data_IF_358044455436
#
_entry.id   IF_358044455436
#
_cell.length_a   1.000
_cell.length_b   1.000
_cell.length_c   1.000
_cell.angle_alpha   90.00
_cell.angle_beta   90.00
_cell.angle_gamma   90.00
#
_symmetry.space_group_name_H-M   'P 1'
#
loop_
_entity.id
_entity.type
_entity.pdbx_description
1 polymer ?
#
# COMPACT_ATOMS: atom_id res chain seq x y z
N UNK A 1 -39.60 -23.46 -22.33
CA UNK A 1 -38.87 -23.65 -20.99
C UNK A 1 -37.88 -23.20 -20.51
N UNK A 2 -37.58 -22.36 -19.79
CA UNK A 2 -36.26 -21.53 -19.28
C UNK A 2 -35.77 -22.01 -18.20
N UNK A 3 -34.57 -22.43 -18.89
CA UNK A 3 -33.43 -22.97 -17.52
C UNK A 3 -32.89 -21.71 -17.14
N UNK A 4 -33.09 -21.81 -15.42
CA UNK A 4 -32.36 -21.33 -14.97
C UNK A 4 -30.88 -21.57 -14.64
N UNK A 5 -30.55 -20.59 -15.01
CA UNK A 5 -28.76 -20.78 -14.41
C UNK A 5 -28.37 -19.77 -13.22
N UNK A 6 -28.60 -20.28 -11.86
CA UNK A 6 -28.57 -19.77 -10.71
C UNK A 6 -27.00 -19.81 -10.59
N UNK A 7 -26.41 -18.27 -9.88
CA UNK A 7 -25.34 -18.51 -8.70
C UNK A 7 -24.27 -18.24 -9.44
N UNK A 8 -23.96 -16.58 -9.64
CA UNK A 8 -22.63 -16.00 -9.20
C UNK A 8 -23.57 -14.67 -8.65
N UNK A 9 -23.44 -14.24 -7.98
CA UNK A 9 -23.79 -13.07 -7.15
C UNK A 9 -22.60 -12.88 -6.45
N UNK A 10 -21.22 -12.63 -6.63
CA UNK A 10 -20.22 -12.23 -5.71
C UNK A 10 -19.22 -11.72 -6.23
N UNK A 11 -18.81 -12.35 -7.24
CA UNK A 11 -17.13 -11.48 -7.85
C UNK A 11 -16.99 -10.03 -7.76
N UNK A 12 -17.96 -9.23 -8.32
CA UNK A 12 -18.06 -7.95 -8.58
C UNK A 12 -18.26 -7.08 -6.66
N UNK A 13 -19.42 -8.05 -6.35
CA UNK A 13 -19.00 -7.47 -4.90
C UNK A 13 -18.36 -7.46 -3.82
N UNK A 14 -17.26 -8.88 -4.19
CA UNK A 14 -16.43 -8.99 -3.63
C UNK A 14 -14.96 -7.95 -3.53
N UNK A 15 -14.91 -8.10 -5.14
CA UNK A 15 -14.05 -6.69 -5.45
C UNK A 15 -14.35 -5.50 -5.51
N UNK A 16 -15.75 -5.17 -5.06
CA UNK A 16 -16.09 -3.70 -4.57
C UNK A 16 -15.50 -3.76 -2.98
N UNK A 17 -15.74 -4.78 -2.31
CA UNK A 17 -15.71 -4.70 -1.02
C UNK A 17 -13.43 -4.64 -1.13
N UNK A 18 -13.16 -5.25 -1.68
CA UNK A 18 -11.42 -5.08 -1.86
C UNK A 18 -11.14 -3.89 -2.57
N UNK A 19 -11.77 -3.39 -2.92
CA UNK A 19 -11.88 -1.88 -3.95
C UNK A 19 -12.02 -0.68 -2.68
N UNK A 20 -10.87 0.51 -2.67
CA UNK A 20 -11.38 1.44 -1.33
C UNK A 20 -12.68 2.17 -2.35
N UNK A 21 -13.67 2.36 -0.72
CA UNK A 21 -14.52 3.37 -1.10
C UNK A 21 -13.60 4.78 -1.52
N UNK A 22 -13.52 5.73 -2.60
CA UNK A 22 -12.54 6.55 -2.78
C UNK A 22 -12.58 7.49 -1.59
N UNK A 23 -13.71 7.64 -1.11
CA UNK A 23 -13.93 8.39 0.32
C UNK A 23 -12.49 7.92 1.75
N UNK A 24 -12.62 6.87 2.08
CA UNK A 24 -12.20 5.78 2.81
C UNK A 24 -10.34 6.33 2.66
N UNK A 25 -10.01 6.23 1.46
CA UNK A 25 -8.35 6.82 0.91
C UNK A 25 -8.58 8.13 1.16
N UNK A 26 -9.03 8.90 0.85
CA UNK A 26 -9.18 10.65 0.96
C UNK A 26 -9.07 10.64 2.21
N UNK A 27 -9.80 10.10 2.95
CA UNK A 27 -10.13 10.21 4.27
C UNK A 27 -8.56 9.94 5.58
N UNK A 28 -8.53 8.74 4.99
CA UNK A 28 -6.61 8.63 5.53
C UNK A 28 -5.40 9.51 4.97
N UNK A 29 -5.89 10.37 3.52
CA UNK A 29 -4.77 11.13 3.89
C UNK A 29 -4.86 12.76 4.28
N UNK A 30 -6.19 12.73 5.03
CA UNK A 30 -6.43 13.87 5.36
C UNK A 30 -5.56 14.32 6.65
N UNK A 31 -5.55 13.09 6.98
CA UNK A 31 -4.61 12.99 8.40
C UNK A 31 -3.20 13.67 8.82
N UNK A 32 -2.99 14.61 9.63
CA UNK A 32 -2.14 15.69 9.81
C UNK A 32 -0.94 15.05 10.31
N UNK A 33 -1.40 13.58 10.79
CA UNK A 33 0.09 12.67 11.45
C UNK A 33 0.96 12.55 10.68
N UNK A 34 0.82 12.47 9.06
CA UNK A 34 1.82 11.86 7.81
C UNK A 34 2.65 12.97 8.13
N UNK A 35 2.89 14.08 8.53
CA UNK A 35 3.09 15.24 8.58
C UNK A 35 4.67 14.98 9.96
N UNK A 36 4.19 14.46 10.44
CA UNK A 36 4.85 14.26 11.53
C UNK A 36 5.83 13.21 11.30
N UNK A 37 6.04 11.86 10.54
CA UNK A 37 6.71 11.10 10.14
C UNK A 37 8.21 11.69 9.75
N UNK A 38 8.89 10.54 9.76
CA UNK A 38 10.52 11.23 9.40
C UNK A 38 10.75 10.92 7.84
N UNK A 39 9.58 10.56 7.28
CA UNK A 39 10.11 10.15 6.08
C UNK A 39 8.43 10.17 4.96
N UNK A 40 8.32 10.75 3.80
CA UNK A 40 6.70 10.48 3.46
C UNK A 40 6.10 9.61 2.22
N UNK A 41 7.49 8.91 1.61
CA UNK A 41 7.26 7.89 1.03
C UNK A 41 8.70 6.70 1.02
N UNK A 42 8.30 5.73 0.62
CA UNK A 42 9.24 4.27 0.86
C UNK A 42 9.69 3.84 -0.38
N UNK A 43 10.76 3.97 -1.11
CA UNK A 43 11.56 3.52 -2.37
C UNK A 43 10.72 1.76 -2.29
N UNK A 44 10.50 1.65 -3.31
CA UNK A 44 10.53 0.43 -3.66
C UNK A 44 11.50 -0.18 -5.19
N UNK A 45 12.69 -0.68 -4.91
CA UNK A 45 13.12 -1.40 -6.28
C UNK A 45 12.74 -2.62 -6.48
N UNK A 46 13.17 -2.96 -7.32
CA UNK A 46 12.03 -4.10 -8.32
C UNK A 46 13.37 -4.84 -9.11
N UNK A 47 13.60 -6.12 -9.26
CA UNK A 47 14.89 -6.98 -9.80
C UNK A 47 14.97 -6.83 -11.13
N UNK A 48 14.13 -6.14 -11.87
CA UNK A 48 14.23 -5.49 -13.07
C UNK A 48 14.43 -4.12 -13.08
N UNK A 49 15.00 -3.32 -12.14
CA UNK A 49 15.54 -2.03 -12.12
C UNK A 49 14.71 -1.28 -11.86
N UNK A 50 13.31 -1.59 -11.63
CA UNK A 50 11.97 -0.38 -11.94
C UNK A 50 12.34 0.58 -10.74
N UNK A 51 12.08 1.49 -9.72
CA UNK A 51 11.72 1.99 -8.51
C UNK A 51 10.42 2.47 -8.41
N UNK A 52 9.58 2.53 -7.22
CA UNK A 52 8.40 3.23 -7.24
C UNK A 52 8.68 3.87 -5.96
N UNK A 53 8.04 5.24 -5.69
CA UNK A 53 8.09 5.87 -4.51
C UNK A 53 6.31 5.98 -3.94
N UNK A 54 6.28 4.76 -2.75
CA UNK A 54 5.17 4.38 -2.11
C UNK A 54 4.62 5.32 -1.02
N UNK A 55 3.42 6.57 -1.21
CA UNK A 55 3.32 7.29 -0.02
C UNK A 55 2.95 6.35 1.20
N UNK A 56 3.19 7.63 2.64
CA UNK A 56 3.25 6.35 4.06
C UNK A 56 1.40 6.20 4.19
N UNK A 57 0.69 7.50 3.53
CA UNK A 57 -0.70 7.27 3.40
C UNK A 57 -1.57 5.68 3.19
N UNK A 58 -0.92 5.69 1.88
CA UNK A 58 -1.18 4.30 1.03
C UNK A 58 -0.14 3.09 1.67
N UNK A 59 0.50 3.25 1.80
CA UNK A 59 1.26 2.06 2.60
C UNK A 59 0.20 1.79 3.87
N UNK A 60 -0.03 2.64 4.66
CA UNK A 60 -0.77 2.47 6.19
C UNK A 60 -2.10 1.77 5.73
N UNK A 61 -2.77 2.43 4.73
CA UNK A 61 -4.30 1.91 4.68
C UNK A 61 -3.73 0.41 3.74
N UNK A 62 -3.00 0.03 3.34
CA UNK A 62 -2.72 -1.10 2.96
C UNK A 62 -2.43 -2.28 4.05
N UNK A 63 -1.64 -1.85 4.76
CA UNK A 63 -1.68 -2.50 5.93
C UNK A 63 -2.95 -2.85 6.38
N UNK A 64 -3.34 -1.85 7.16
CA UNK A 64 -5.08 -1.54 7.68
C UNK A 64 -5.98 -2.99 7.18
N UNK A 65 -5.89 -2.77 6.44
CA UNK A 65 -6.42 -4.42 4.82
C UNK A 65 -6.42 -5.15 5.10
N UNK A 66 -5.08 -5.40 5.12
CA UNK A 66 -4.07 -7.08 5.23
C UNK A 66 -4.73 -7.39 6.70
N UNK A 67 -4.86 -6.50 7.69
CA UNK A 67 -5.51 -7.08 8.99
C UNK A 67 -7.00 -6.86 9.93
N UNK A 68 -7.47 -5.97 8.63
CA UNK A 68 -9.00 -6.07 8.90
C UNK A 68 -9.82 -7.28 8.66
N UNK A 69 -10.61 -7.37 9.74
CA UNK A 69 -11.46 -8.39 9.99
C UNK A 69 -13.32 -7.84 8.70
N UNK A 70 -13.11 -8.99 7.58
CA UNK A 70 -14.75 -8.96 7.00
C UNK A 70 -15.88 -8.35 7.57
N UNK A 71 -16.17 -7.27 6.90
CA UNK A 71 -17.27 -6.54 7.99
C UNK A 71 -17.28 -5.75 8.69
N UNK A 72 -15.76 -5.28 9.10
CA UNK A 72 -15.12 -4.10 9.87
C UNK A 72 -14.52 -3.02 8.93
N UNK A 73 -15.26 -1.42 9.59
CA UNK A 73 -14.67 -0.32 9.03
C UNK A 73 -12.84 -0.56 8.95
N UNK A 74 -12.27 -0.40 7.96
CA UNK A 74 -10.95 -0.57 7.72
C UNK A 74 -10.43 0.68 8.59
N UNK A 75 -10.83 1.86 8.61
CA UNK A 75 -10.55 3.08 8.91
C UNK A 75 -9.85 2.97 10.68
N UNK A 76 -11.04 2.13 11.23
CA UNK A 76 -11.24 2.00 12.29
C UNK A 76 -9.39 0.82 12.81
N UNK A 77 -8.99 0.27 12.09
CA UNK A 77 -8.08 -0.39 12.22
C UNK A 77 -7.18 0.33 11.39
N UNK A 78 -6.79 1.17 10.62
CA UNK A 78 -5.85 2.41 10.71
C UNK A 78 -5.78 3.36 11.60
N UNK A 79 -6.77 3.88 12.15
CA UNK A 79 -6.68 4.66 13.59
C UNK A 79 -6.41 4.30 14.95
N UNK A 80 -6.54 2.73 15.33
CA UNK A 80 -6.54 2.23 16.24
C UNK A 80 -4.87 1.46 16.25
N UNK A 81 -4.92 0.88 15.29
CA UNK A 81 -3.98 -0.14 15.31
C UNK A 81 -2.59 0.08 14.34
N UNK A 82 -3.09 0.46 13.34
CA UNK A 82 -1.65 0.85 12.28
C UNK A 82 -1.30 1.99 12.58
N UNK A 83 -1.92 2.92 12.86
CA UNK A 83 -1.32 4.70 13.05
C UNK A 83 -0.32 4.44 14.53
N UNK A 84 -0.88 4.17 15.43
CA UNK A 84 -0.04 4.38 16.51
C UNK A 84 1.35 3.36 16.20
N UNK A 85 1.39 2.19 16.01
CA UNK A 85 2.45 1.34 15.51
C UNK A 85 3.35 2.05 14.26
N UNK A 86 2.92 2.61 13.32
CA UNK A 86 3.97 3.36 12.55
C UNK A 86 4.50 4.70 13.19
N UNK A 87 3.67 5.72 14.09
CA UNK A 87 4.05 6.25 15.03
C UNK A 87 5.21 6.11 15.82
N UNK A 88 4.97 5.10 16.52
CA UNK A 88 6.00 4.11 17.50
C UNK A 88 7.46 4.10 16.74
N UNK A 89 7.13 3.09 15.49
CA UNK A 89 7.89 2.64 14.84
C UNK A 89 7.66 2.46 13.03
N UNK A 90 8.36 4.03 12.66
CA UNK A 90 7.95 4.36 11.51
C UNK A 90 8.36 3.43 10.21
N UNK A 91 9.85 2.36 10.77
CA UNK A 91 9.76 1.48 9.92
C UNK A 91 8.51 0.42 9.79
N UNK A 92 7.79 0.33 10.17
CA UNK A 92 6.82 -0.75 10.14
C UNK A 92 6.55 -0.74 8.48
N UNK A 93 6.28 0.56 8.09
CA UNK A 93 5.66 0.59 6.22
C UNK A 93 6.69 0.54 5.68
N UNK A 94 8.06 0.07 6.06
CA UNK A 94 9.01 -0.26 4.85
C UNK A 94 8.60 -1.65 5.29
N UNK A 95 8.43 -2.35 6.33
CA UNK A 95 8.37 -3.97 6.53
C UNK A 95 7.12 -4.41 5.36
N UNK A 96 5.80 -3.42 5.16
CA UNK A 96 4.59 -3.50 4.74
C UNK A 96 5.15 -3.61 3.30
N UNK A 97 5.83 -2.69 2.69
CA UNK A 97 6.18 -2.31 1.30
C UNK A 97 7.32 -3.39 0.91
N UNK A 98 8.19 -4.41 1.51
CA UNK A 98 8.58 -5.14 1.36
C UNK A 98 7.89 -6.63 1.46
N UNK A 99 6.50 -6.77 1.54
CA UNK A 99 5.98 -7.88 1.37
C UNK A 99 4.97 -7.64 0.55
N UNK A 100 4.68 -6.67 -0.55
CA UNK A 100 3.41 -6.33 -1.33
C UNK A 100 4.44 -6.95 -2.77
N UNK A 101 3.51 -7.88 -3.35
CA UNK A 101 3.38 -8.39 -4.54
C UNK A 101 3.45 -7.07 -5.81
N UNK A 102 4.30 -7.44 -7.01
CA UNK A 102 4.38 -6.90 -8.07
C UNK A 102 3.18 -5.83 -8.27
N UNK A 103 1.85 -6.73 -8.42
CA UNK A 103 0.83 -5.89 -8.47
C UNK A 103 0.23 -4.84 -7.52
N UNK A 104 0.40 -5.20 -6.33
CA UNK A 104 0.23 -4.48 -5.57
C UNK A 104 1.15 -3.17 -5.17
N UNK A 105 2.49 -3.21 -5.56
CA UNK A 105 3.05 -2.06 -5.59
C UNK A 105 3.05 -1.33 -6.24
N UNK A 106 2.68 -1.47 -7.80
CA UNK A 106 2.52 -0.90 -9.02
C UNK A 106 0.90 0.03 -8.79
N UNK A 107 -0.13 -0.67 -8.44
CA UNK A 107 -1.44 -0.19 -8.05
C UNK A 107 -1.36 1.19 -6.93
N UNK A 108 -0.68 1.06 -6.02
CA UNK A 108 -0.24 1.85 -4.83
C UNK A 108 1.07 3.16 -5.57
N UNK A 109 1.47 2.69 -6.38
CA UNK A 109 2.00 4.25 -7.19
C UNK A 109 1.41 4.95 -8.26
N UNK A 110 0.62 5.41 -7.52
CA UNK A 110 -0.85 6.69 -8.27
C UNK A 110 0.34 7.46 -9.28
N UNK A 111 0.95 8.40 -8.91
CA UNK A 111 1.72 9.56 -9.55
C UNK A 111 3.23 9.15 -9.73
N UNK A 112 4.08 8.67 -8.94
CA UNK A 112 5.51 8.72 -8.97
C UNK A 112 6.50 7.88 -9.72
N UNK A 113 6.21 8.20 -11.05
CA UNK A 113 7.05 7.24 -11.72
C UNK A 113 8.19 7.71 -12.60
N UNK A 114 9.22 7.18 -11.69
CA UNK A 114 10.71 7.64 -11.97
C UNK A 114 11.63 6.24 -13.02
N UNK A 115 11.81 6.18 -13.98
CA UNK A 115 12.00 4.77 -14.63
C UNK A 115 13.62 5.84 -14.43
N UNK A 116 14.65 5.31 -13.52
CA UNK A 116 15.98 5.63 -13.66
C UNK A 116 16.06 4.34 -14.69
N UNK A 117 17.13 4.56 -15.20
CA UNK A 117 17.77 3.34 -16.32
C UNK A 117 18.80 2.95 -15.40
N UNK A 118 19.15 2.19 -14.62
CA UNK A 118 20.24 1.51 -13.94
C UNK A 118 21.15 0.29 -14.06
N UNK A 119 21.84 0.39 -14.76
CA UNK A 119 22.46 -0.78 -15.23
C UNK A 119 22.61 -1.91 -14.36
N UNK A 120 22.62 -3.22 -15.28
CA UNK A 120 22.69 -3.63 -14.08
C UNK A 120 23.67 -4.61 -13.38
N UNK A 121 23.84 -5.16 -12.45
CA UNK A 121 25.07 -5.35 -11.77
C UNK A 121 24.06 -6.78 -11.22
N UNK A 122 24.62 -8.18 -11.46
CA UNK A 122 24.34 -9.22 -11.27
C UNK A 122 24.81 -9.69 -9.94
N UNK A 123 23.84 -10.01 -9.10
CA UNK A 123 24.24 -10.58 -7.73
C UNK A 123 22.95 -10.31 -6.54
N UNK A 124 22.02 -11.25 -6.28
CA UNK A 124 21.29 -11.14 -5.23
C UNK A 124 20.80 -10.03 -4.15
N UNK A 125 20.42 -9.35 -4.56
CA UNK A 125 19.88 -8.13 -3.42
C UNK A 125 17.96 -8.74 -3.34
N UNK A 126 18.04 -9.09 -1.57
CA UNK A 126 16.73 -8.85 -1.06
C UNK A 126 16.75 -7.18 -1.26
N UNK A 127 15.43 -7.17 -0.79
CA UNK A 127 14.74 -5.42 -1.04
C UNK A 127 15.09 -4.97 -0.18
N UNK A 128 16.16 -3.93 -0.60
CA UNK A 128 16.36 -2.60 -0.03
C UNK A 128 15.60 -1.60 -0.25
N UNK A 129 15.13 -1.14 1.01
CA UNK A 129 14.05 -0.05 1.03
C UNK A 129 15.47 0.85 1.54
N UNK A 130 15.57 2.39 1.40
CA UNK A 130 16.75 3.51 1.99
C UNK A 130 15.56 4.58 1.89
N UNK A 131 15.73 5.30 3.47
CA UNK A 131 15.14 6.18 3.75
C UNK A 131 15.23 7.30 2.86
N UNK A 132 14.68 8.27 1.96
CA UNK A 132 14.72 9.64 1.91
C UNK A 132 15.18 10.73 2.35
N UNK A 133 16.15 11.08 3.22
CA UNK A 133 16.08 12.39 3.93
C UNK A 133 16.16 14.20 3.09
N UNK A 134 15.21 14.92 3.26
CA UNK A 134 14.72 16.05 2.44
C UNK A 134 16.49 16.91 2.31
N UNK A 135 16.96 17.59 1.61
CA UNK A 135 17.58 18.69 1.38
C UNK A 135 15.98 19.83 1.67
#
# INVERSE_FOLDING_TARGET
MPNHNSNYPDIQAAIFAMTPSPQFLQEAWALPCWRQLPYRSVEVTLPDGSCFQLRTPDLAVKAARIISIPGSEPMTYLLEQVLPLVQERPEFLIEVASRLTWGEARALAREAFWRSPCMMLAGHFKNRARMSLHT
#
